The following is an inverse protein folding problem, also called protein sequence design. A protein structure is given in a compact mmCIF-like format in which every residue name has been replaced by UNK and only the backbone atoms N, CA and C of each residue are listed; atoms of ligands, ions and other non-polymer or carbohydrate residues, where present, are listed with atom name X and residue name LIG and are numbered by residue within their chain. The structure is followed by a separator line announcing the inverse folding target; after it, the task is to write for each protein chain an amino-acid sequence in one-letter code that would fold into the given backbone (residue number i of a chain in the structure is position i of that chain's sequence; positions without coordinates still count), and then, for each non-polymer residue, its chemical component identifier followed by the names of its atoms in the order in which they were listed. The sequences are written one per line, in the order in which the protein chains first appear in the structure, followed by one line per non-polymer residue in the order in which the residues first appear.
data_IF_677583144731
#
_entry.id   IF_677583144731
#
_cell.length_a   1.000
_cell.length_b   1.000
_cell.length_c   1.000
_cell.angle_alpha   90.00
_cell.angle_beta   90.00
_cell.angle_gamma   90.00
#
_symmetry.space_group_name_H-M   'P 1'
#
loop_
_entity.id
_entity.type
_entity.pdbx_description
1 polymer ?
#
# COMPACT_ATOMS: atom_id res chain seq x y z
N UNK A 1 20.73 9.61 4.14
CA UNK A 1 19.83 9.43 5.45
C UNK A 1 19.80 7.98 5.37
N UNK A 2 19.32 8.05 7.01
CA UNK A 2 19.54 6.75 7.80
C UNK A 2 18.41 5.56 7.98
N UNK A 3 18.68 4.60 7.47
CA UNK A 3 17.36 3.05 7.49
C UNK A 3 17.10 3.01 9.01
N UNK A 4 15.95 3.00 8.81
CA UNK A 4 14.99 2.80 10.27
C UNK A 4 14.73 0.93 10.05
N UNK A 5 16.14 0.40 10.75
CA UNK A 5 15.87 -1.08 10.27
C UNK A 5 14.51 -1.92 11.04
N UNK A 6 13.91 -1.49 12.14
CA UNK A 6 13.25 -1.94 12.78
C UNK A 6 11.89 -1.56 12.19
N UNK A 7 11.52 -0.61 11.46
CA UNK A 7 10.17 -0.11 10.92
C UNK A 7 10.26 -1.12 9.42
N UNK A 8 11.62 -1.65 8.69
CA UNK A 8 11.66 -2.40 7.75
C UNK A 8 11.43 -3.42 7.64
N UNK A 9 11.96 -3.86 9.23
CA UNK A 9 11.33 -5.27 9.84
C UNK A 9 9.99 -5.50 10.00
N UNK A 10 9.56 -4.63 10.73
CA UNK A 10 7.99 -4.48 10.79
C UNK A 10 7.31 -4.73 9.47
N UNK A 11 7.37 -3.95 8.65
CA UNK A 11 7.01 -3.43 7.20
C UNK A 11 7.39 -4.97 6.34
N UNK A 12 8.13 -5.69 6.57
CA UNK A 12 8.93 -7.01 5.75
C UNK A 12 7.82 -8.10 6.52
N UNK A 13 7.54 -7.65 7.75
CA UNK A 13 7.01 -9.01 8.09
C UNK A 13 5.62 -8.40 8.16
N UNK A 14 4.61 -7.50 8.15
CA UNK A 14 3.12 -7.28 7.67
C UNK A 14 3.02 -8.09 6.43
N UNK A 15 4.20 -7.58 4.76
CA UNK A 15 4.06 -8.00 4.23
C UNK A 15 3.88 -9.50 3.70
N UNK A 16 4.90 -10.10 4.51
CA UNK A 16 4.97 -11.85 4.47
C UNK A 16 3.97 -12.28 5.18
N UNK A 17 3.09 -11.75 6.41
CA UNK A 17 2.11 -12.06 6.77
C UNK A 17 0.96 -12.26 5.93
N UNK A 18 0.36 -11.04 5.09
CA UNK A 18 -0.36 -10.78 4.38
C UNK A 18 0.04 -11.85 2.97
N UNK A 19 1.16 -12.28 3.09
CA UNK A 19 1.17 -13.25 1.68
C UNK A 19 0.79 -14.59 2.08
N UNK A 20 1.41 -15.43 3.26
CA UNK A 20 1.21 -16.01 3.86
C UNK A 20 -0.48 -16.84 4.44
N UNK A 21 -1.24 -15.43 4.90
CA UNK A 21 -2.33 -15.42 4.95
C UNK A 21 -3.41 -16.27 3.90
N UNK A 22 -2.99 -15.54 2.61
CA UNK A 22 -3.43 -15.31 1.01
C UNK A 22 -4.18 -14.05 1.26
N UNK A 23 -3.95 -13.00 2.08
CA UNK A 23 -5.01 -11.63 1.92
C UNK A 23 -4.78 -11.22 0.44
N UNK A 24 -5.37 -10.00 0.36
CA UNK A 24 -5.15 -9.08 -0.44
C UNK A 24 -4.56 -7.85 -0.36
N UNK A 25 -3.59 -7.37 -0.95
CA UNK A 25 -3.09 -6.16 -1.20
C UNK A 25 -3.30 -5.08 -2.31
N UNK A 26 -3.41 -4.08 -1.55
CA UNK A 26 -3.38 -2.91 -2.54
C UNK A 26 -2.33 -1.63 -3.25
N UNK A 27 -1.87 -1.84 -4.39
CA UNK A 27 -0.45 -0.42 -4.34
C UNK A 27 -1.68 0.52 -4.91
N UNK A 28 -0.75 1.88 -4.31
CA UNK A 28 -1.40 2.89 -4.66
C UNK A 28 -0.17 3.52 -5.32
N UNK A 29 -0.50 3.53 -6.74
CA UNK A 29 1.01 4.00 -7.58
C UNK A 29 0.64 6.21 -7.89
N UNK A 30 1.92 6.53 -7.37
CA UNK A 30 1.95 8.00 -7.39
C UNK A 30 1.87 8.01 -9.07
N UNK A 31 1.58 8.93 -9.82
CA UNK A 31 1.48 8.90 -10.92
C UNK A 31 2.43 10.48 -11.38
N UNK A 32 3.89 9.96 -10.92
CA UNK A 32 5.32 10.64 -11.51
C UNK A 32 5.78 9.41 -11.70
N UNK A 33 6.97 10.24 -11.97
CA UNK A 33 8.25 8.76 -12.49
C UNK A 33 8.85 8.40 -11.52
N UNK A 34 9.22 8.80 -10.58
CA UNK A 34 9.47 7.87 -9.22
C UNK A 34 8.31 6.85 -8.61
N UNK A 35 6.87 7.16 -8.79
CA UNK A 35 5.68 6.35 -8.25
C UNK A 35 5.87 5.17 -9.29
N UNK A 36 5.89 5.32 -10.67
CA UNK A 36 5.54 4.55 -11.37
C UNK A 36 7.01 3.21 -11.56
N UNK A 37 7.68 4.06 -11.59
CA UNK A 37 9.35 3.47 -11.18
C UNK A 37 9.23 2.60 -9.48
N UNK A 38 8.67 3.39 -8.52
CA UNK A 38 8.97 2.56 -7.30
C UNK A 38 8.12 1.28 -7.90
N UNK A 39 7.01 1.82 -7.71
CA UNK A 39 5.62 0.58 -8.03
C UNK A 39 6.05 -0.95 -9.13
N UNK A 40 6.24 -0.15 -10.01
CA UNK A 40 6.92 -1.46 -10.98
C UNK A 40 7.93 -2.08 -10.34
N UNK A 41 9.20 -1.42 -9.42
CA UNK A 41 10.44 -2.68 -8.69
C UNK A 41 9.45 -3.11 -7.83
N UNK A 42 8.42 -2.81 -7.00
CA UNK A 42 8.28 -3.87 -6.05
C UNK A 42 7.12 -4.66 -6.53
N UNK A 43 6.39 -4.42 -7.29
CA UNK A 43 5.29 -5.54 -8.13
C UNK A 43 5.77 -6.51 -8.93
N UNK A 44 7.49 -6.00 -9.66
CA UNK A 44 8.04 -7.21 -10.35
C UNK A 44 8.62 -7.88 -9.51
N UNK A 45 9.36 -7.51 -8.44
CA UNK A 45 9.83 -8.33 -7.48
C UNK A 45 8.92 -9.54 -6.87
N UNK A 46 7.95 -9.15 -6.44
CA UNK A 46 6.70 -10.32 -5.91
C UNK A 46 6.38 -10.85 -6.33
N UNK A 47 6.37 -10.21 -7.79
CA UNK A 47 5.80 -11.66 -8.69
C UNK A 47 6.87 -12.33 -9.35
N UNK A 48 8.28 -12.17 -8.93
CA UNK A 48 9.46 -12.80 -9.17
C UNK A 48 9.16 -13.87 -8.16
N UNK A 49 8.82 -13.79 -6.58
CA UNK A 49 9.03 -14.25 -5.81
C UNK A 49 7.51 -15.07 -5.29
N UNK A 50 6.79 -14.43 -5.75
CA UNK A 50 5.11 -14.76 -5.64
C UNK A 50 3.95 -14.90 -6.20
N UNK A 51 4.24 -15.08 -7.43
CA UNK A 51 3.70 -15.34 -8.92
C UNK A 51 2.10 -15.52 -9.02
N UNK A 52 2.08 -16.51 -7.95
CA UNK A 52 0.69 -17.22 -7.47
C UNK A 52 0.06 -15.90 -6.96
N UNK A 53 0.38 -15.67 -5.80
CA UNK A 53 -0.11 -14.90 -4.55
C UNK A 53 -0.80 -13.48 -5.35
N UNK A 54 0.44 -13.32 -6.18
CA UNK A 54 0.06 -11.53 -6.92
C UNK A 54 -0.73 -11.62 -8.18
N UNK A 55 -1.31 -12.51 -8.60
CA UNK A 55 -2.21 -12.88 -9.59
C UNK A 55 -3.76 -12.81 -8.99
N UNK A 56 -3.72 -13.34 -7.83
CA UNK A 56 -5.36 -13.40 -7.50
C UNK A 56 -5.02 -12.28 -6.25
N UNK A 57 -3.81 -11.48 -5.59
CA UNK A 57 -4.81 -10.92 -4.85
C UNK A 57 -4.02 -9.38 -4.34
N UNK A 58 -2.81 -9.15 -5.71
CA UNK A 58 -2.66 -8.09 -5.41
C UNK A 58 -3.25 -7.14 -7.04
N UNK A 59 -3.53 -5.80 -6.41
CA UNK A 59 -4.50 -4.80 -6.93
C UNK A 59 -3.55 -3.85 -7.43
N UNK A 60 -3.33 -2.94 -7.73
CA UNK A 60 -2.71 -1.61 -7.90
C UNK A 60 -4.32 -0.39 -7.95
N UNK A 61 -3.75 1.02 -7.83
CA UNK A 61 -4.65 1.52 -8.18
C UNK A 61 -3.73 3.19 -8.68
N UNK A 62 -3.76 3.93 -9.34
CA UNK A 62 -3.23 5.02 -10.24
C UNK A 62 -3.47 6.15 -9.34
N UNK A 63 -2.85 7.18 -8.90
CA UNK A 63 -3.13 8.28 -7.89
C UNK A 63 -2.52 9.05 -8.90
N UNK A 64 -3.91 9.34 -9.27
CA UNK A 64 -3.99 11.31 -10.71
C UNK A 64 -3.97 12.13 -10.09
N UNK A 65 -4.38 12.49 -8.89
CA UNK A 65 -4.36 13.63 -8.13
C UNK A 65 -3.36 14.95 -8.55
N UNK A 66 -3.36 15.76 -7.97
CA UNK A 66 -2.00 17.10 -7.64
C UNK A 66 -1.72 16.46 -5.79
N UNK A 67 -2.29 16.00 -5.31
CA UNK A 67 -1.78 15.63 -3.94
C UNK A 67 -0.83 14.02 -3.86
N UNK A 68 -0.42 14.54 -3.16
CA UNK A 68 0.45 12.78 -2.59
C UNK A 68 -0.33 11.95 -1.56
N UNK A 69 -0.54 10.79 -2.24
CA UNK A 69 -0.65 9.76 -1.34
C UNK A 69 -2.51 9.41 -0.65
N UNK A 70 -2.76 8.86 0.31
CA UNK A 70 -4.01 8.35 0.52
C UNK A 70 -5.36 9.20 0.51
N UNK A 71 -5.09 10.27 0.73
CA UNK A 71 -6.34 11.27 1.05
C UNK A 71 -7.56 11.30 -0.33
N UNK A 72 -7.35 11.07 -1.58
CA UNK A 72 -8.17 11.34 -2.54
C UNK A 72 -8.81 9.34 -2.60
N UNK A 73 -8.19 8.23 -1.82
CA UNK A 73 -8.40 7.05 -1.99
C UNK A 73 -8.99 6.38 -0.82
N UNK A 74 -9.25 6.89 0.27
CA UNK A 74 -9.29 6.37 1.66
C UNK A 74 -11.01 5.93 1.55
N UNK A 75 -11.76 6.80 1.22
CA UNK A 75 -13.33 6.13 1.15
C UNK A 75 -14.11 5.18 0.17
N UNK A 76 -12.75 5.34 -0.90
CA UNK A 76 -13.21 4.24 -1.84
C UNK A 76 -12.48 2.48 -1.22
N UNK A 77 -11.48 2.99 -0.77
CA UNK A 77 -10.53 2.04 -0.23
C UNK A 77 -11.75 1.15 0.97
N UNK A 78 -12.19 2.09 2.20
CA UNK A 78 -12.91 1.63 3.41
C UNK A 78 -14.16 0.84 2.64
N UNK A 79 -14.93 1.33 1.28
CA UNK A 79 -16.36 1.57 0.97
C UNK A 79 -16.20 -0.13 0.07
N UNK A 80 -14.87 -0.22 -0.53
CA UNK A 80 -14.98 -1.25 -0.99
C UNK A 80 -14.38 -2.51 0.26
N UNK A 81 -13.84 -2.77 0.82
CA UNK A 81 -13.42 -3.41 2.08
C UNK A 81 -14.26 -3.99 2.68
N UNK A 82 -15.15 -2.81 3.21
CA UNK A 82 -16.77 -3.23 4.26
C UNK A 82 -17.67 -3.97 3.60
N UNK A 83 -18.05 -4.00 1.92
CA UNK A 83 -18.93 -4.35 1.41
C UNK A 83 -18.71 -6.25 0.86
N UNK A 84 -19.78 -6.56 1.98
CA UNK A 84 -19.37 -8.09 2.15
C UNK A 84 -19.84 -9.15 0.85
N UNK A 85 -20.43 -8.17 -0.48
CA UNK A 85 -20.46 -8.79 -1.46
C UNK A 85 -19.22 -8.28 -2.37
N UNK A 86 -18.76 -7.54 -2.33
CA UNK A 86 -16.95 -7.23 -3.09
C UNK A 86 -15.91 -8.22 -2.49
N UNK A 87 -15.29 -8.61 -3.03
CA UNK A 87 -14.38 -9.50 -3.11
C UNK A 87 -12.84 -8.85 -3.00
N UNK A 88 -12.96 -7.43 -3.11
CA UNK A 88 -11.88 -6.74 -2.79
C UNK A 88 -11.71 -6.42 -1.44
N UNK A 89 -11.29 -7.37 -0.71
CA UNK A 89 -11.07 -7.02 0.80
C UNK A 89 -9.92 -7.75 0.95
N UNK A 90 -9.15 -5.80 0.80
CA UNK A 90 -8.08 -5.42 1.16
C UNK A 90 -7.62 -5.85 2.48
N UNK A 91 -6.12 -6.46 3.09
CA UNK A 91 -5.71 -6.36 4.21
C UNK A 91 -4.72 -5.14 4.36
N UNK A 92 -3.85 -4.86 3.06
CA UNK A 92 -2.41 -4.54 2.91
C UNK A 92 -2.82 -3.17 2.08
N UNK A 93 -2.42 -2.23 2.00
CA UNK A 93 -2.17 -0.84 1.64
C UNK A 93 -0.80 -0.72 1.35
N UNK A 94 -0.07 -0.82 0.06
CA UNK A 94 1.17 0.13 0.34
C UNK A 94 1.20 1.32 -0.85
N UNK A 95 2.10 2.11 -0.54
CA UNK A 95 2.10 3.36 -1.43
C UNK A 95 3.53 3.74 -1.25
N UNK A 96 4.27 3.30 -2.33
CA UNK A 96 5.64 3.56 -2.88
C UNK A 96 5.78 4.53 -3.12
N UNK A 97 6.66 5.90 -2.84
CA UNK A 97 6.83 7.17 -2.95
C UNK A 97 5.91 8.11 -3.07
N UNK A 98 4.96 7.90 -2.02
CA UNK A 98 4.08 8.81 -1.50
C UNK A 98 3.67 8.87 -0.03
N UNK A 99 2.75 9.63 0.71
CA UNK A 99 2.07 9.20 1.80
C UNK A 99 2.26 9.76 3.37
N UNK A 100 3.57 10.02 3.36
CA UNK A 100 4.34 10.20 4.64
C UNK A 100 3.41 11.40 5.25
N UNK A 101 2.68 12.17 4.91
CA UNK A 101 1.74 13.25 5.64
C UNK A 101 0.92 12.38 6.07
N UNK A 102 0.03 10.99 5.84
CA UNK A 102 -1.21 10.67 5.97
C UNK A 102 -1.42 9.82 7.05
N UNK A 103 -0.64 10.58 8.16
CA UNK A 103 -1.30 9.92 9.65
C UNK A 103 -2.58 9.64 9.42
N UNK A 104 -3.54 10.46 9.31
CA UNK A 104 -5.16 9.97 9.54
C UNK A 104 -5.95 8.91 8.53
N UNK A 105 -5.14 9.31 7.76
CA UNK A 105 -6.03 8.24 7.01
C UNK A 105 -5.46 6.65 7.38
N UNK A 106 -4.27 7.20 7.62
CA UNK A 106 -3.56 5.59 7.74
C UNK A 106 -4.38 4.55 9.19
N UNK A 107 -4.69 5.58 10.42
CA UNK A 107 -5.45 5.14 11.67
C UNK A 107 -6.62 5.47 11.06
N UNK A 108 -7.42 5.41 10.09
CA UNK A 108 -9.00 5.25 9.75
C UNK A 108 -8.74 4.42 8.54
N UNK A 109 -7.88 3.41 8.26
CA UNK A 109 -7.31 1.77 7.64
C UNK A 109 -7.16 1.02 8.48
N UNK A 110 -6.42 1.43 9.80
CA UNK A 110 -6.20 0.80 10.50
C UNK A 110 -7.54 0.45 11.76
N UNK A 111 -7.93 1.14 11.75
CA UNK A 111 -9.30 1.20 12.60
C UNK A 111 -10.61 -0.19 11.52
N UNK A 112 -10.32 -0.17 10.32
CA UNK A 112 -10.77 -0.90 9.28
C UNK A 112 -10.41 -2.23 9.15
N UNK A 113 -8.83 -2.34 10.13
CA UNK A 113 -8.79 -3.85 10.02
C UNK A 113 -7.54 -4.02 8.70
N UNK A 114 -7.07 -2.64 8.13
CA UNK A 114 -6.42 -2.29 7.06
C UNK A 114 -4.76 -2.12 7.55
N UNK A 115 -3.66 -2.91 7.35
CA UNK A 115 -2.50 -2.32 7.38
C UNK A 115 -2.23 -1.34 6.54
N UNK A 116 -1.15 -0.72 6.57
CA UNK A 116 -0.34 0.00 5.58
C UNK A 116 1.01 0.20 5.59
N UNK A 117 1.48 0.01 4.41
CA UNK A 117 2.96 0.56 4.55
C UNK A 117 3.66 1.56 3.32
N UNK A 118 4.37 2.11 3.86
CA UNK A 118 4.41 3.75 3.24
C UNK A 118 5.59 3.81 2.90
N UNK A 119 6.21 3.80 1.59
CA UNK A 119 7.92 3.74 1.37
C UNK A 119 8.22 5.57 1.08
N UNK A 120 8.15 6.49 1.47
CA UNK A 120 8.34 7.95 1.06
C UNK A 120 9.47 8.26 0.96
N UNK A 121 9.58 9.61 0.17
CA UNK A 121 10.93 10.03 0.20
C UNK A 121 10.81 11.53 0.33
N UNK A 122 9.96 12.12 -0.05
CA UNK A 122 9.42 13.24 0.26
C UNK A 122 9.54 14.02 1.94
N UNK A 123 9.48 15.53 1.58
CA UNK A 123 9.69 15.47 3.09
C UNK A 123 8.44 15.80 3.72
N UNK A 124 8.62 15.44 5.33
CA UNK A 124 7.17 15.61 5.88
C UNK A 124 6.75 16.65 6.68
N UNK A 125 5.41 16.81 7.25
CA UNK A 125 5.53 18.15 7.66
C UNK A 125 5.49 17.34 9.61
N UNK A 126 6.04 17.95 9.88
CA UNK A 126 6.48 17.58 11.52
C UNK A 126 5.54 18.61 12.42
#
# INVERSE_FOLDING_TARGET
MELDYSKLSAAAACLSETISNNNKCLVIVDSDADGFTSSAILINYLHDLFPAWIETNLDYRVHDGKQHGLNDHIDWIIKVTSNPSDKRNYSLVIIPDAGSNDVNECTKLKENGINTIILDHHLCDI
#
